data_IF_755282678234
#
_entry.id   IF_755282678234
#
_cell.length_a   1.000
_cell.length_b   1.000
_cell.length_c   1.000
_cell.angle_alpha   90.00
_cell.angle_beta   90.00
_cell.angle_gamma   90.00
#
_symmetry.space_group_name_H-M   'P 1'
#
loop_
_entity.id
_entity.type
_entity.pdbx_description
1 polymer ?
#
# COMPACT_ATOMS: atom_id res chain seq x y z
N UNK A 1 -0.62 -51.26 -34.48
CA UNK A 1 0.27 -50.48 -34.11
C UNK A 1 0.38 -48.67 -34.77
N UNK A 2 0.07 -47.93 -33.80
CA UNK A 2 -0.22 -46.88 -34.30
C UNK A 2 0.36 -45.65 -32.98
N UNK A 3 1.89 -46.06 -32.54
CA UNK A 3 2.09 -44.91 -31.07
C UNK A 3 1.59 -43.56 -31.31
N UNK A 4 0.92 -42.61 -31.15
CA UNK A 4 0.92 -41.29 -31.38
C UNK A 4 1.56 -40.83 -30.11
N UNK A 5 2.67 -40.20 -30.30
CA UNK A 5 3.27 -39.69 -28.77
C UNK A 5 2.58 -38.65 -28.52
N UNK A 6 2.53 -38.78 -26.74
CA UNK A 6 1.76 -37.23 -25.80
C UNK A 6 3.04 -36.62 -26.00
N UNK A 7 2.96 -35.16 -26.82
CA UNK A 7 3.91 -34.30 -26.32
C UNK A 7 3.21 -33.51 -25.00
N UNK A 8 3.77 -33.67 -24.02
CA UNK A 8 3.52 -32.68 -22.91
C UNK A 8 4.73 -31.81 -22.35
N UNK A 9 4.04 -30.38 -23.08
CA UNK A 9 4.63 -29.54 -23.09
C UNK A 9 4.13 -28.80 -21.62
N UNK A 10 5.19 -29.00 -20.81
CA UNK A 10 5.40 -28.65 -19.66
C UNK A 10 5.65 -26.89 -19.54
N UNK A 11 4.94 -26.21 -19.65
CA UNK A 11 4.86 -24.65 -19.46
C UNK A 11 5.20 -24.38 -18.54
N UNK A 12 6.50 -24.27 -18.26
CA UNK A 12 7.21 -23.21 -17.18
C UNK A 12 6.79 -22.33 -17.38
N UNK A 13 5.64 -22.04 -16.73
CA UNK A 13 5.44 -20.51 -15.71
C UNK A 13 6.35 -20.13 -14.99
N UNK A 14 7.18 -19.29 -15.05
CA UNK A 14 8.51 -18.92 -14.48
C UNK A 14 7.63 -17.52 -13.66
N UNK A 15 6.58 -18.22 -11.87
CA UNK A 15 6.49 -17.29 -11.56
C UNK A 15 7.97 -16.34 -10.59
N UNK A 16 8.21 -15.12 -11.80
CA UNK A 16 9.22 -14.34 -10.80
C UNK A 16 8.85 -13.82 -10.02
N UNK A 17 8.64 -14.71 -8.35
CA UNK A 17 8.58 -13.97 -7.53
C UNK A 17 9.72 -13.07 -7.27
N UNK A 18 9.13 -11.82 -7.17
CA UNK A 18 10.16 -11.11 -7.13
C UNK A 18 10.44 -10.57 -5.55
N UNK A 19 11.37 -11.33 -5.01
CA UNK A 19 12.03 -11.43 -3.80
C UNK A 19 12.68 -9.91 -4.30
N UNK A 20 11.82 -9.28 -3.50
CA UNK A 20 12.27 -7.86 -2.90
C UNK A 20 12.00 -7.88 -1.56
N UNK A 21 13.11 -8.50 -0.85
CA UNK A 21 12.92 -7.88 1.09
C UNK A 21 13.22 -6.27 0.99
N UNK A 22 13.15 -5.39 0.67
CA UNK A 22 12.47 -4.08 1.32
C UNK A 22 11.67 -4.50 2.30
N UNK A 23 12.10 -3.78 3.84
CA UNK A 23 11.08 -4.01 5.13
C UNK A 23 9.67 -3.37 4.86
N UNK A 24 9.14 -3.68 3.78
CA UNK A 24 7.56 -3.30 3.47
C UNK A 24 6.81 -2.59 4.72
N UNK A 25 7.08 -3.84 5.89
CA UNK A 25 6.42 -3.79 7.28
C UNK A 25 7.21 -3.60 8.30
N UNK A 26 6.86 -2.28 9.32
CA UNK A 26 7.13 -2.23 10.44
C UNK A 26 6.40 -1.95 11.50
N UNK A 27 6.87 -2.83 12.63
CA UNK A 27 6.08 -2.53 13.76
C UNK A 27 5.79 -1.18 14.22
N UNK A 28 4.69 -0.80 14.51
CA UNK A 28 4.13 0.57 14.85
C UNK A 28 3.58 0.13 16.82
N UNK A 29 3.24 0.87 17.38
CA UNK A 29 2.91 0.41 19.06
C UNK A 29 1.73 -0.46 19.33
N UNK A 30 0.67 -0.47 18.32
CA UNK A 30 -0.40 -1.73 18.17
C UNK A 30 -0.76 -2.06 16.81
N UNK A 31 -0.08 -1.80 16.34
CA UNK A 31 0.13 -2.94 14.97
C UNK A 31 1.16 -2.75 13.89
N UNK A 32 0.73 -2.74 12.52
CA UNK A 32 2.08 -3.16 11.52
C UNK A 32 1.68 -1.90 10.44
N UNK A 33 2.66 -1.25 10.33
CA UNK A 33 2.61 -0.29 9.15
C UNK A 33 3.06 -0.97 7.92
N UNK A 34 2.54 -0.78 6.46
CA UNK A 34 3.10 -1.64 5.37
C UNK A 34 2.68 -0.86 4.47
N UNK A 35 4.09 -0.23 3.98
CA UNK A 35 4.48 0.57 2.91
C UNK A 35 4.15 0.16 1.59
N UNK A 36 3.07 0.64 0.92
CA UNK A 36 2.52 0.25 -0.34
C UNK A 36 3.39 0.50 -1.61
N UNK A 37 4.81 1.32 -1.33
CA UNK A 37 5.55 1.32 -2.72
C UNK A 37 5.45 2.71 -2.81
N UNK A 38 6.01 3.70 -3.85
CA UNK A 38 5.99 4.97 -4.03
C UNK A 38 4.92 5.70 -4.85
N UNK A 39 3.84 5.02 -5.13
CA UNK A 39 2.58 5.09 -6.10
C UNK A 39 1.84 5.45 -5.62
N UNK A 40 1.58 6.83 -5.29
CA UNK A 40 -0.25 6.76 -5.00
C UNK A 40 -1.51 6.14 -5.49
N UNK A 41 -2.22 5.48 -5.00
CA UNK A 41 -3.69 5.12 -5.95
C UNK A 41 -4.61 5.94 -5.76
N UNK A 42 -4.04 6.60 -7.01
CA UNK A 42 -4.77 7.92 -7.59
C UNK A 42 -4.66 6.83 -9.08
N UNK A 43 -6.05 6.88 -9.89
CA UNK A 43 -6.74 6.40 -10.91
C UNK A 43 -5.59 6.08 -12.29
N UNK A 44 -4.38 7.32 -12.12
CA UNK A 44 -3.90 7.36 -13.66
C UNK A 44 -3.04 6.01 -13.28
N UNK A 45 -2.06 6.19 -12.50
CA UNK A 45 -0.62 5.08 -12.51
C UNK A 45 -1.39 3.40 -11.36
N UNK A 46 -2.13 3.81 -10.21
CA UNK A 46 -2.79 2.95 -9.61
C UNK A 46 -3.91 2.90 -9.08
N UNK A 47 -5.29 2.72 -9.70
CA UNK A 47 -6.27 2.70 -9.12
C UNK A 47 -6.39 2.63 -7.37
N UNK A 48 -5.87 1.25 -7.37
CA UNK A 48 -5.97 0.87 -6.05
C UNK A 48 -4.85 -0.12 -5.78
N UNK A 49 -4.38 -0.13 -4.59
CA UNK A 49 -3.93 -1.55 -4.21
C UNK A 49 -4.95 -2.45 -3.37
N UNK A 50 -4.73 -3.67 -3.15
CA UNK A 50 -5.30 -4.59 -2.72
C UNK A 50 -4.03 -5.29 -1.67
N UNK A 51 -4.40 -5.15 -0.21
CA UNK A 51 -3.20 -5.67 0.88
C UNK A 51 -4.06 -7.43 1.44
N UNK A 52 -3.59 -8.02 1.21
CA UNK A 52 -3.38 -9.67 1.53
C UNK A 52 -2.51 -9.91 2.72
N UNK A 53 -2.64 -10.49 3.81
CA UNK A 53 -2.44 -11.05 4.91
C UNK A 53 -2.42 -12.90 5.23
N UNK A 54 -0.85 -13.49 5.32
CA UNK A 54 -1.53 -14.43 6.07
C UNK A 54 -0.27 -14.62 7.13
N UNK A 55 -0.66 -15.91 7.93
CA UNK A 55 0.28 -16.24 8.90
C UNK A 55 1.21 -17.22 8.33
N UNK A 56 2.18 -17.75 9.09
CA UNK A 56 3.32 -18.48 8.22
C UNK A 56 2.94 -19.96 7.56
N UNK A 57 1.62 -20.62 8.75
CA UNK A 57 0.91 -21.85 8.11
C UNK A 57 0.05 -21.18 7.58
N UNK A 58 -0.74 -20.51 6.88
CA UNK A 58 -1.75 -19.53 6.94
C UNK A 58 -2.12 -19.75 5.31
N UNK A 59 -3.10 -19.54 5.12
CA UNK A 59 -3.86 -19.01 3.70
C UNK A 59 -3.74 -17.02 3.21
N UNK A 60 -3.74 -16.85 2.15
CA UNK A 60 -3.81 -15.82 2.00
C UNK A 60 -5.09 -15.33 1.89
N UNK A 61 -5.41 -14.37 3.07
CA UNK A 61 -6.76 -13.42 2.72
C UNK A 61 -6.75 -11.93 2.49
N UNK A 62 -7.47 -11.48 1.80
CA UNK A 62 -7.77 -10.36 1.52
C UNK A 62 -8.27 -9.23 3.21
N UNK A 63 -7.35 -8.73 2.98
CA UNK A 63 -7.43 -7.52 4.37
C UNK A 63 -8.11 -6.61 3.73
N UNK A 64 -7.71 -5.48 3.08
CA UNK A 64 -8.18 -4.16 2.52
C UNK A 64 -8.24 -4.12 1.20
N UNK A 65 -8.77 -2.89 0.89
CA UNK A 65 -8.49 -2.43 -0.76
C UNK A 65 -7.96 -1.06 0.02
N UNK A 66 -7.17 -0.16 -0.84
CA UNK A 66 -6.95 0.63 -0.48
C UNK A 66 -7.17 1.71 -2.14
N UNK A 67 -7.78 3.15 -1.69
CA UNK A 67 -8.15 3.65 -2.78
C UNK A 67 -7.38 5.63 -2.28
N UNK A 68 -6.70 6.31 -3.17
CA UNK A 68 -6.71 7.45 -2.64
C UNK A 68 -7.89 8.20 -1.99
N UNK A 69 -7.66 9.46 -1.18
CA UNK A 69 -9.10 9.95 -0.91
C UNK A 69 -10.29 10.49 -1.77
N UNK A 70 -11.41 10.41 -1.74
CA UNK A 70 -12.23 10.92 -3.29
C UNK A 70 -12.41 12.69 -2.95
N UNK A 71 -12.65 12.78 -1.96
CA UNK A 71 -12.66 14.28 -1.03
C UNK A 71 -11.54 14.59 -0.02
N UNK A 72 -11.74 16.16 -0.13
CA UNK A 72 -10.51 16.70 1.13
C UNK A 72 -10.87 16.09 2.85
N UNK A 73 -12.21 16.33 2.41
CA UNK A 73 -12.53 16.06 4.13
C UNK A 73 -12.48 14.38 4.19
N UNK A 74 -12.47 13.36 3.62
CA UNK A 74 -11.75 12.17 4.09
C UNK A 74 -10.29 11.91 4.27
N UNK A 75 -9.66 12.67 3.26
CA UNK A 75 -7.94 12.55 3.20
C UNK A 75 -7.79 13.45 4.52
N UNK A 76 -8.33 14.66 5.09
CA UNK A 76 -8.68 15.32 6.30
C UNK A 76 -8.89 14.21 7.97
N UNK A 77 -9.85 13.53 7.39
CA UNK A 77 -10.64 13.06 8.89
C UNK A 77 -9.29 12.01 9.37
N UNK A 78 -9.11 10.97 8.04
CA UNK A 78 -7.86 10.25 7.81
C UNK A 78 -6.36 10.98 8.38
N UNK A 79 -6.00 11.96 8.23
CA UNK A 79 -4.69 12.71 8.70
C UNK A 79 -5.11 12.81 10.47
N UNK A 80 -6.30 13.27 10.44
CA UNK A 80 -6.10 13.26 12.35
C UNK A 80 -6.47 12.46 12.54
N UNK A 81 -6.95 11.26 12.10
CA UNK A 81 -7.04 9.93 13.09
C UNK A 81 -5.78 9.48 13.35
N UNK A 82 -4.74 9.48 12.22
CA UNK A 82 -3.26 9.01 12.23
C UNK A 82 -2.45 10.24 12.70
N UNK A 83 -2.74 11.45 12.83
CA UNK A 83 -1.81 12.14 14.06
C UNK A 83 -1.72 11.33 15.44
N UNK A 84 -2.34 11.29 15.89
CA UNK A 84 -2.37 10.47 17.09
C UNK A 84 -1.83 9.69 17.67
N UNK A 85 -1.37 9.00 16.82
CA UNK A 85 -0.18 8.24 16.74
C UNK A 85 1.09 8.61 16.82
N UNK A 86 1.48 9.82 16.93
CA UNK A 86 2.32 10.79 16.53
C UNK A 86 2.04 12.26 17.02
N UNK A 87 2.26 11.84 18.49
CA UNK A 87 1.25 12.82 19.42
C UNK A 87 3.15 14.02 19.65
N UNK A 88 3.94 13.52 19.48
CA UNK A 88 5.67 14.40 19.31
C UNK A 88 5.36 15.16 17.93
N UNK A 89 4.83 14.99 16.77
CA UNK A 89 4.62 16.19 15.17
C UNK A 89 3.79 17.23 15.97
N UNK A 90 4.58 18.53 16.15
CA UNK A 90 4.15 19.29 16.65
C UNK A 90 3.41 20.79 15.47
N UNK A 91 4.32 20.45 14.52
CA UNK A 91 4.03 20.77 13.01
C UNK A 91 2.68 20.89 12.28
N UNK A 92 1.70 21.36 12.05
CA UNK A 92 0.28 21.28 11.51
C UNK A 92 1.09 22.09 10.15
N UNK A 93 0.88 21.00 8.78
CA UNK A 93 0.93 21.03 7.48
C UNK A 93 -0.09 21.71 6.76
N UNK A 94 -0.15 22.33 5.55
CA UNK A 94 -1.02 22.80 4.64
C UNK A 94 -2.03 21.72 4.19
N UNK A 95 -2.34 21.13 5.05
CA UNK A 95 -3.36 19.34 4.28
C UNK A 95 -4.24 19.58 3.14
N UNK A 96 -4.85 20.94 2.89
CA UNK A 96 -5.33 21.03 1.46
C UNK A 96 -4.55 21.32 0.47
N UNK A 97 -3.29 21.89 0.51
CA UNK A 97 -2.51 22.06 -0.93
C UNK A 97 -1.73 20.56 -0.62
N UNK A 98 -1.66 20.10 0.29
CA UNK A 98 -0.98 18.83 0.20
C UNK A 98 -2.24 17.63 -0.51
N UNK A 99 -3.03 17.52 -0.19
CA UNK A 99 -3.94 16.85 -0.99
C UNK A 99 -4.70 17.53 -2.26
N UNK A 100 -4.11 18.32 -2.39
CA UNK A 100 -4.37 18.68 -3.90
C UNK A 100 -3.22 18.28 -4.78
N UNK A 101 -1.84 18.61 -4.33
CA UNK A 101 -0.72 18.27 -4.64
C UNK A 101 -0.59 16.57 -5.02
N UNK A 102 -1.17 15.76 -3.96
CA UNK A 102 -0.86 14.27 -4.00
C UNK A 102 -2.23 14.06 -5.26
N UNK A 103 -3.30 14.53 -5.25
CA UNK A 103 -4.22 14.27 -6.42
C UNK A 103 -3.80 14.30 -7.33
N UNK A 104 -3.16 15.47 -8.21
CA UNK A 104 -2.63 15.65 -9.30
C UNK A 104 -1.13 15.07 -9.73
N UNK A 105 -0.60 14.19 -8.35
CA UNK A 105 0.75 13.62 -9.05
C UNK A 105 -0.15 11.86 -9.05
N UNK A 106 1.24 11.16 -8.95
CA UNK A 106 1.43 9.52 -9.22
C UNK A 106 2.25 9.01 -8.08
N UNK A 107 3.37 9.75 -7.84
CA UNK A 107 4.13 9.22 -6.88
C UNK A 107 4.88 10.52 -5.57
N UNK A 108 4.76 9.64 -4.83
CA UNK A 108 5.12 10.71 -3.22
C UNK A 108 6.72 11.00 -3.66
N UNK A 109 7.52 10.73 -4.34
CA UNK A 109 9.04 10.61 -4.30
C UNK A 109 8.87 12.18 -5.19
N UNK A 110 7.56 12.62 -6.10
CA UNK A 110 7.82 14.11 -7.07
C UNK A 110 8.26 14.88 -6.40
N UNK A 111 8.88 15.51 -6.79
CA UNK A 111 9.90 16.84 -6.39
C UNK A 111 8.55 17.72 -6.13
N UNK A 112 7.71 18.19 -6.69
CA UNK A 112 6.87 19.37 -6.22
C UNK A 112 6.08 18.57 -4.95
N UNK A 113 5.97 17.97 -4.03
CA UNK A 113 5.63 17.11 -2.83
C UNK A 113 6.94 17.97 -2.02
N UNK A 114 6.05 18.84 -1.19
CA UNK A 114 7.02 19.40 0.06
C UNK A 114 7.90 18.58 0.96
N UNK A 115 8.76 18.50 1.72
CA UNK A 115 9.25 17.67 2.50
C UNK A 115 8.38 17.45 3.64
N UNK A 116 7.49 17.69 4.06
CA UNK A 116 6.15 17.25 4.62
C UNK A 116 5.42 16.29 4.12
N UNK A 117 5.58 15.86 3.03
CA UNK A 117 5.01 14.90 2.36
C UNK A 117 5.65 13.61 3.01
N UNK A 118 6.87 12.99 4.06
CA UNK A 118 7.10 12.04 4.72
C UNK A 118 7.12 12.19 6.04
N UNK A 119 5.62 12.92 6.53
CA UNK A 119 5.19 12.44 7.74
C UNK A 119 4.41 11.31 7.34
N UNK A 120 4.71 10.15 7.98
CA UNK A 120 3.91 9.04 8.52
C UNK A 120 2.22 8.67 8.07
N UNK A 121 1.83 10.64 9.16
CA UNK A 121 0.43 10.66 9.36
C UNK A 121 -0.14 10.92 7.69
N UNK A 122 0.62 11.50 7.14
CA UNK A 122 0.48 12.19 5.70
C UNK A 122 0.55 11.18 4.52
N UNK A 123 0.70 9.89 4.76
CA UNK A 123 0.96 8.93 3.97
C UNK A 123 0.25 7.75 3.97
N UNK A 124 -0.55 7.98 5.35
CA UNK A 124 -1.34 7.01 5.70
C UNK A 124 -2.76 7.73 5.31
N UNK A 125 -2.95 8.75 4.95
CA UNK A 125 -4.24 10.05 5.10
C UNK A 125 -3.93 9.73 3.21
N UNK A 126 -2.79 9.48 2.45
CA UNK A 126 -2.83 9.28 1.34
C UNK A 126 -3.08 8.29 0.91
N UNK A 127 -3.12 6.89 2.05
CA UNK A 127 -3.29 5.35 1.73
C UNK A 127 -2.37 5.23 0.92
N UNK A 128 -1.02 5.63 1.02
CA UNK A 128 0.68 4.53 0.28
C UNK A 128 1.03 3.99 1.65
N UNK A 129 0.65 4.60 2.63
CA UNK A 129 1.01 3.56 3.59
C UNK A 129 -0.52 2.52 4.23
N UNK A 130 -0.72 1.60 4.70
CA UNK A 130 -1.45 1.00 5.70
C UNK A 130 -1.05 0.68 6.97
N UNK A 131 -1.92 1.07 7.77
CA UNK A 131 -2.06 0.24 9.14
C UNK A 131 -2.80 -0.57 10.14
N UNK A 132 -2.21 -1.85 9.50
CA UNK A 132 -2.87 -2.83 10.36
C UNK A 132 -2.63 -3.48 11.96
N UNK A 133 -4.09 -2.99 12.73
CA UNK A 133 -3.90 -2.88 13.67
C UNK A 133 -4.66 -4.25 14.39
N UNK A 134 -4.88 -5.21 13.07
CA UNK A 134 -5.64 -6.52 13.25
C UNK A 134 -4.57 -7.33 13.22
N UNK A 135 -3.93 -7.50 14.22
CA UNK A 135 -2.41 -8.23 14.33
C UNK A 135 -2.30 -8.84 15.73
N UNK A 136 -2.05 -9.90 16.02
CA UNK A 136 -1.82 -10.51 17.03
C UNK A 136 -0.34 -10.69 17.67
N UNK A 137 -0.01 -10.02 18.71
CA UNK A 137 1.41 -10.08 19.73
C UNK A 137 1.92 -11.36 19.35
N UNK A 138 3.51 -11.17 19.05
CA UNK A 138 4.06 -12.94 18.68
C UNK A 138 3.38 -13.63 17.50
N UNK A 139 2.69 -12.76 16.83
CA UNK A 139 2.34 -13.77 15.61
C UNK A 139 2.78 -13.35 14.62
N UNK A 140 3.89 -14.04 13.63
CA UNK A 140 4.33 -13.53 12.77
C UNK A 140 3.61 -13.73 10.91
N UNK A 141 3.52 -12.50 10.73
CA UNK A 141 2.58 -12.10 9.45
C UNK A 141 3.64 -11.83 8.13
N UNK A 142 2.99 -12.17 7.08
CA UNK A 142 3.52 -11.86 5.53
C UNK A 142 2.34 -11.41 4.89
N UNK A 143 2.80 -10.05 4.12
CA UNK A 143 1.89 -9.22 3.89
C UNK A 143 2.02 -9.82 1.82
N UNK A 144 0.92 -9.27 1.62
CA UNK A 144 1.45 -9.83 -0.64
C UNK A 144 0.35 -8.02 -0.74
N UNK A 145 0.60 -7.45 -1.42
CA UNK A 145 0.56 -6.36 -1.68
C UNK A 145 0.47 -6.64 -3.39
N UNK A 146 -0.90 -5.71 -4.10
CA UNK A 146 -1.02 -5.88 -5.75
C UNK A 146 -1.71 -4.49 -5.57
N UNK A 147 -0.72 -4.05 -6.89
CA UNK A 147 -1.25 -2.56 -7.67
C UNK A 147 -2.51 -3.22 -8.77
N UNK A 148 -3.32 -2.59 -8.58
CA UNK A 148 -4.23 -2.72 -9.59
C UNK A 148 -4.14 -1.00 -10.91
N UNK A 149 -4.23 -1.13 -11.86
CA UNK A 149 -4.52 -0.19 -13.12
C UNK A 149 -5.85 -0.06 -13.25
N UNK A 150 -6.04 1.23 -13.39
CA UNK A 150 -7.34 1.41 -14.79
C UNK A 150 -6.89 1.28 -15.99
N UNK A 151 -7.18 0.55 -16.96
CA UNK A 151 -6.98 0.59 -17.55
C UNK A 151 -7.29 1.60 -19.03
N UNK A 152 -7.03 2.19 -19.36
CA UNK A 152 -7.69 3.96 -20.09
C UNK A 152 -8.65 2.47 -21.07
N UNK A 153 -9.75 2.99 -21.09
CA UNK A 153 -10.82 3.22 -22.01
C UNK A 153 -10.61 3.58 -23.31
#
# INVERSE_FOLDING_TARGET
MKKILFLITIVFISNQLFAQTENFAKAGETGIFVHLGLDIPNATNTSFYLIERKTEDGEWKSITKLKFPETFKEFNDDYYKFKELFPYIREEPNLRNIYNQLKGTTSIKDKTFPHKADLLSIRLAARNVFYDQNVDKHVKYQYRITDFYTDGD
#
